data_IF_783015621926
#
_entry.id   IF_783015621926
#
_cell.length_a   1.000
_cell.length_b   1.000
_cell.length_c   1.000
_cell.angle_alpha   90.00
_cell.angle_beta   90.00
_cell.angle_gamma   90.00
#
_symmetry.space_group_name_H-M   'P 1'
#
loop_
_entity.id
_entity.type
_entity.pdbx_description
1 polymer ?
#
# COMPACT_ATOMS: atom_id res chain seq x y z
N UNK A 1 2.30 10.34 -15.95
CA UNK A 1 2.88 10.23 -14.64
C UNK A 1 3.03 8.37 -14.05
N UNK A 2 4.14 8.92 -13.45
CA UNK A 2 4.49 7.24 -12.86
C UNK A 2 3.83 6.75 -12.19
N UNK A 3 3.41 4.95 -12.43
CA UNK A 3 2.22 4.44 -11.93
C UNK A 3 2.03 4.16 -10.23
N UNK A 4 3.26 5.11 -9.91
CA UNK A 4 4.22 4.81 -8.34
C UNK A 4 3.31 5.96 -7.63
N UNK A 5 2.84 7.27 -8.11
CA UNK A 5 2.13 8.68 -7.85
C UNK A 5 0.91 8.31 -7.27
N UNK A 6 0.82 8.47 -6.46
CA UNK A 6 -0.51 8.91 -5.20
C UNK A 6 -0.70 10.59 -5.11
N UNK A 7 -2.11 10.62 -6.10
CA UNK A 7 -2.21 12.16 -6.26
C UNK A 7 -3.82 12.32 -4.91
N UNK A 8 -3.18 13.14 -4.03
CA UNK A 8 -4.56 13.81 -3.17
C UNK A 8 -5.03 15.11 -3.77
N UNK A 9 -6.54 14.21 -3.97
CA UNK A 9 -7.60 15.12 -4.91
C UNK A 9 -8.70 15.66 -4.20
N UNK A 10 -8.88 16.54 -4.27
CA UNK A 10 -10.20 17.14 -3.09
C UNK A 10 -10.89 18.80 -4.12
N UNK A 11 -11.74 19.19 -3.74
CA UNK A 11 -12.20 20.42 -4.27
C UNK A 11 -12.44 21.62 -2.97
N UNK A 12 -11.74 22.59 -3.42
CA UNK A 12 -11.74 23.79 -2.56
C UNK A 12 -12.71 24.65 -2.26
N UNK A 13 -13.29 25.24 -0.82
CA UNK A 13 -14.06 26.11 -1.11
C UNK A 13 -13.57 27.59 -1.14
N UNK A 14 -13.95 28.50 -1.84
CA UNK A 14 -14.09 30.00 -2.16
C UNK A 14 -13.94 30.74 -0.91
N UNK A 15 -15.20 29.91 0.35
CA UNK A 15 -15.61 30.84 1.81
C UNK A 15 -14.03 31.07 2.03
N UNK A 16 -14.09 32.39 2.85
CA UNK A 16 -12.79 33.13 3.31
C UNK A 16 -11.96 32.46 4.61
N UNK A 17 -13.50 31.31 5.12
CA UNK A 17 -13.43 31.56 6.66
C UNK A 17 -12.92 29.73 6.72
N UNK A 18 -12.79 29.18 5.59
CA UNK A 18 -12.40 27.59 5.59
C UNK A 18 -10.81 27.99 5.42
N UNK A 19 -10.27 29.00 4.72
CA UNK A 19 -8.72 29.10 4.78
C UNK A 19 -7.65 28.58 5.68
N UNK A 20 -7.88 28.66 6.65
CA UNK A 20 -6.51 28.25 7.87
C UNK A 20 -6.70 26.42 7.60
N UNK A 21 -8.15 26.11 8.24
CA UNK A 21 -8.22 24.98 7.83
C UNK A 21 -7.50 23.98 6.47
N UNK A 22 -7.89 24.34 5.18
CA UNK A 22 -7.84 24.31 4.24
C UNK A 22 -6.49 24.21 4.03
N UNK A 23 -5.91 25.36 4.55
CA UNK A 23 -4.15 25.31 4.04
C UNK A 23 -3.62 24.10 4.90
N UNK A 24 -3.95 24.41 6.19
CA UNK A 24 -3.74 23.01 7.24
C UNK A 24 -3.47 21.55 6.48
N UNK A 25 -4.64 21.15 5.63
CA UNK A 25 -4.83 19.99 5.39
C UNK A 25 -4.13 19.69 4.30
N UNK A 26 -3.77 20.78 3.24
CA UNK A 26 -2.87 20.75 2.31
C UNK A 26 -1.58 20.64 2.68
N UNK A 27 -1.12 21.05 3.93
CA UNK A 27 -0.13 21.26 4.55
C UNK A 27 0.51 19.42 5.20
N UNK A 28 -0.43 18.85 5.87
CA UNK A 28 -0.77 17.86 6.51
C UNK A 28 -0.49 16.40 4.94
N UNK A 29 -0.64 17.11 3.83
CA UNK A 29 -1.03 15.52 2.79
C UNK A 29 0.31 15.97 2.16
N UNK A 30 0.95 17.21 1.90
CA UNK A 30 2.08 17.29 1.41
C UNK A 30 3.33 16.29 2.31
N UNK A 31 3.22 16.33 3.73
CA UNK A 31 4.07 16.17 4.69
C UNK A 31 3.75 14.88 4.83
N UNK A 32 2.65 14.21 4.40
CA UNK A 32 2.36 12.94 3.63
C UNK A 32 3.17 12.52 2.63
N UNK A 33 3.94 13.23 1.54
CA UNK A 33 4.40 13.10 0.48
C UNK A 33 3.37 13.06 -1.09
N UNK A 34 2.59 13.58 -0.87
CA UNK A 34 1.27 13.48 -1.70
C UNK A 34 1.65 14.53 -2.83
N UNK A 35 1.17 14.72 -3.82
CA UNK A 35 0.80 15.71 -4.47
C UNK A 35 -0.48 16.06 -4.42
N UNK A 36 -0.94 17.50 -4.52
CA UNK A 36 -2.15 17.87 -3.97
C UNK A 36 -2.87 18.76 -5.45
N UNK A 37 -3.94 18.49 -5.66
CA UNK A 37 -4.91 18.72 -7.03
C UNK A 37 -5.73 19.01 -6.27
N UNK A 38 -6.82 20.40 -6.83
CA UNK A 38 -7.92 20.80 -6.69
C UNK A 38 -8.77 21.34 -7.74
N UNK A 39 -10.21 20.22 -7.34
CA UNK A 39 -11.28 20.39 -8.83
C UNK A 39 -11.92 21.00 -8.37
N UNK A 40 -11.88 22.32 -9.28
CA UNK A 40 -13.06 23.68 -9.00
C UNK A 40 -13.42 23.55 -10.72
N UNK A 41 -14.71 24.70 -10.58
CA UNK A 41 -14.98 25.26 -11.27
C UNK A 41 -13.94 26.92 -12.02
N UNK A 42 -13.97 26.96 -13.29
CA UNK A 42 -12.52 27.83 -13.30
C UNK A 42 -13.27 29.33 -13.12
N UNK A 43 -14.29 29.59 -12.65
CA UNK A 43 -14.90 30.70 -12.14
C UNK A 43 -14.01 30.83 -10.10
N UNK A 44 -14.23 29.71 -10.27
CA UNK A 44 -13.58 29.54 -8.63
C UNK A 44 -12.39 29.48 -8.34
N UNK A 45 -11.40 29.08 -8.87
CA UNK A 45 -10.11 28.83 -9.13
C UNK A 45 -9.38 30.57 -9.65
N UNK A 46 -10.13 31.23 -10.09
CA UNK A 46 -10.28 32.62 -10.16
C UNK A 46 -9.50 33.40 -8.82
N UNK A 47 -10.84 33.22 -7.98
CA UNK A 47 -10.69 33.49 -6.44
C UNK A 47 -9.67 32.65 -5.55
N UNK A 48 -9.51 31.41 -5.70
CA UNK A 48 -8.80 30.11 -5.37
C UNK A 48 -7.31 30.38 -5.17
N UNK A 49 -6.83 30.91 -6.99
CA UNK A 49 -5.25 30.36 -6.83
C UNK A 49 -4.07 31.35 -6.52
N UNK A 50 -4.78 32.70 -5.98
CA UNK A 50 -3.87 33.70 -5.09
C UNK A 50 -3.63 33.13 -3.43
N UNK A 51 -4.71 31.87 -2.94
CA UNK A 51 -4.49 31.80 -1.65
C UNK A 51 -4.06 30.16 -1.75
N UNK A 52 -3.92 29.50 -2.58
CA UNK A 52 -3.25 28.22 -2.27
C UNK A 52 -2.56 27.58 -3.35
N UNK A 53 -1.53 27.21 -3.03
CA UNK A 53 -0.39 26.72 -4.01
C UNK A 53 -0.91 25.21 -4.05
N UNK A 54 -1.70 25.19 -5.06
CA UNK A 54 -1.91 23.21 -5.42
C UNK A 54 -2.09 23.40 -7.15
N UNK A 55 -2.11 22.01 -7.68
CA UNK A 55 -2.48 21.83 -9.09
C UNK A 55 -3.59 21.95 -9.40
N UNK A 56 -4.42 22.99 -9.88
CA UNK A 56 -5.93 23.45 -10.23
C UNK A 56 -6.36 22.60 -11.45
N UNK A 57 -6.85 21.77 -11.46
CA UNK A 57 -7.55 20.76 -12.32
C UNK A 57 -9.21 21.82 -12.54
N UNK A 58 -9.03 22.14 -13.87
CA UNK A 58 -10.37 23.16 -14.12
C UNK A 58 -11.91 21.83 -14.49
N UNK A 59 -12.88 21.87 -14.02
CA UNK A 59 -13.80 21.21 -14.17
C UNK A 59 -15.31 22.00 -14.68
N UNK A 60 -15.94 21.88 -15.95
CA UNK A 60 -17.12 22.43 -15.85
C UNK A 60 -18.33 21.67 -15.56
N UNK A 61 -17.80 20.39 -15.96
CA UNK A 61 -19.28 19.46 -15.27
C UNK A 61 -19.15 19.62 -13.65
N UNK A 62 -20.16 20.05 -13.06
CA UNK A 62 -20.71 20.41 -11.79
C UNK A 62 -21.87 19.81 -11.53
N UNK A 63 -22.56 19.71 -10.31
CA UNK A 63 -23.55 20.04 -9.66
C UNK A 63 -24.09 20.90 -9.53
N UNK A 64 -23.93 22.14 -10.41
CA UNK A 64 -24.63 23.40 -9.98
C UNK A 64 -26.05 23.51 -9.58
N UNK A 65 -26.54 22.49 -10.61
CA UNK A 65 -28.11 22.49 -11.61
C UNK A 65 -29.01 21.58 -10.30
N UNK A 66 -28.18 21.07 -9.54
CA UNK A 66 -28.64 20.68 -8.32
C UNK A 66 -28.91 21.30 -6.88
N UNK A 67 -27.65 21.93 -6.82
CA UNK A 67 -27.47 22.17 -5.10
C UNK A 67 -27.36 23.70 -5.20
N UNK A 68 -27.19 24.70 -6.68
CA UNK A 68 -26.61 26.37 -6.56
C UNK A 68 -25.47 26.34 -6.92
N UNK A 69 -24.45 25.16 -6.29
CA UNK A 69 -22.90 25.41 -6.34
C UNK A 69 -22.45 24.55 -6.86
N UNK A 70 -20.96 24.76 -7.54
CA UNK A 70 -19.67 24.01 -7.89
C UNK A 70 -19.25 22.90 -7.58
N UNK A 71 -20.06 21.93 -6.64
CA UNK A 71 -19.97 20.80 -6.24
C UNK A 71 -19.49 19.53 -7.58
N UNK A 72 -18.32 19.54 -7.16
CA UNK A 72 -17.69 18.16 -8.22
C UNK A 72 -18.28 16.53 -7.94
N UNK A 73 -18.83 16.17 -8.72
CA UNK A 73 -19.49 14.58 -9.47
C UNK A 73 -18.35 13.78 -8.89
N UNK A 74 -18.27 12.74 -8.12
CA UNK A 74 -17.01 11.41 -7.97
C UNK A 74 -16.76 10.98 -9.09
N UNK A 75 -17.83 11.02 -10.14
CA UNK A 75 -17.69 10.31 -11.62
C UNK A 75 -16.36 11.25 -12.16
N UNK A 76 -16.75 12.55 -11.93
CA UNK A 76 -15.43 13.18 -12.56
C UNK A 76 -14.02 12.78 -12.43
N UNK A 77 -13.89 12.93 -10.96
CA UNK A 77 -12.59 12.21 -10.33
C UNK A 77 -12.23 11.44 -10.48
N UNK A 78 -12.63 10.04 -10.63
CA UNK A 78 -12.55 9.03 -11.51
C UNK A 78 -12.46 8.66 -12.60
N UNK A 79 -12.86 9.37 -13.82
CA UNK A 79 -12.65 9.39 -15.06
C UNK A 79 -11.26 10.18 -15.32
N UNK A 80 -10.92 11.37 -14.34
CA UNK A 80 -9.42 11.86 -14.63
C UNK A 80 -8.40 10.92 -14.09
N UNK A 81 -8.90 10.52 -12.86
CA UNK A 81 -8.00 9.14 -12.76
C UNK A 81 -7.28 8.06 -13.33
N UNK A 82 -8.44 7.59 -14.25
CA UNK A 82 -8.51 6.60 -15.26
C UNK A 82 -7.67 7.22 -16.70
N UNK A 83 -7.60 8.65 -17.07
CA UNK A 83 -7.04 8.94 -18.13
C UNK A 83 -5.64 8.97 -18.22
N UNK A 84 -5.48 9.66 -16.42
CA UNK A 84 -3.87 9.84 -16.18
C UNK A 84 -3.43 8.63 -15.64
N UNK A 85 -4.09 7.86 -15.30
CA UNK A 85 -3.41 6.30 -14.97
C UNK A 85 -3.08 6.42 -13.50
N UNK A 86 -3.48 6.92 -12.84
CA UNK A 86 -3.15 6.92 -11.32
C UNK A 86 -3.92 6.68 -10.04
N UNK A 87 -3.41 6.56 -9.18
CA UNK A 87 -4.04 6.08 -7.39
C UNK A 87 -4.21 7.55 -7.44
N UNK A 88 -5.62 7.74 -6.69
CA UNK A 88 -6.07 9.18 -6.34
C UNK A 88 -6.54 8.59 -4.98
N UNK A 89 -5.72 10.02 -3.69
CA UNK A 89 -6.57 9.82 -2.87
C UNK A 89 -7.72 10.69 -2.78
N UNK A 90 -9.07 10.84 -2.92
CA UNK A 90 -10.33 11.25 -2.98
C UNK A 90 -10.55 11.75 -1.54
N UNK A 91 -10.30 12.83 -1.09
CA UNK A 91 -10.15 13.60 0.31
C UNK A 91 -10.80 14.62 0.71
N UNK A 92 -12.09 14.75 1.38
CA UNK A 92 -12.36 15.97 1.48
C UNK A 92 -11.49 17.18 2.30
N UNK A 93 -11.84 18.89 1.76
CA UNK A 93 -10.80 19.90 2.20
C UNK A 93 -11.03 20.25 3.81
N UNK A 94 -11.18 19.55 4.70
CA UNK A 94 -11.23 19.77 5.98
C UNK A 94 -11.00 18.38 6.59
N UNK A 95 -10.09 17.71 5.53
CA UNK A 95 -9.43 16.44 6.46
C UNK A 95 -8.16 16.76 6.70
N UNK A 96 -7.69 16.35 7.54
CA UNK A 96 -6.11 16.86 7.99
C UNK A 96 -5.48 15.40 8.31
N UNK A 97 -4.44 14.69 7.25
CA UNK A 97 -3.90 13.46 7.75
C UNK A 97 -2.73 13.36 8.18
N UNK A 98 -2.61 12.44 9.48
CA UNK A 98 -1.46 12.52 10.38
C UNK A 98 -0.67 10.66 9.94
N UNK A 99 0.01 10.49 8.75
CA UNK A 99 0.75 9.93 7.73
C UNK A 99 1.81 10.08 7.90
N UNK A 100 3.10 9.12 7.52
CA UNK A 100 4.03 9.09 7.15
C UNK A 100 4.05 9.07 5.69
N UNK A 101 5.18 8.85 4.60
CA UNK A 101 4.83 8.75 3.19
C UNK A 101 5.24 7.10 3.30
N UNK A 102 5.36 6.30 4.02
CA UNK A 102 5.28 4.82 3.63
C UNK A 102 4.41 4.11 4.75
N UNK A 103 3.64 4.77 5.14
CA UNK A 103 2.12 4.79 5.81
C UNK A 103 1.23 4.40 4.57
N UNK A 104 1.60 5.55 3.82
CA UNK A 104 0.65 5.82 2.50
C UNK A 104 0.98 4.90 1.53
N UNK A 105 2.29 4.26 0.98
CA UNK A 105 2.52 3.42 0.40
C UNK A 105 1.64 2.31 1.01
N UNK A 106 1.91 1.84 2.15
CA UNK A 106 1.57 0.36 2.89
C UNK A 106 -0.17 0.40 2.34
N UNK A 107 -0.73 1.18 2.75
CA UNK A 107 -2.02 1.82 2.61
C UNK A 107 -2.32 1.30 0.64
N UNK A 108 -1.79 2.04 0.17
CA UNK A 108 -1.97 2.34 -1.34
C UNK A 108 -1.71 0.57 -1.97
N UNK A 109 -0.84 -0.21 -1.58
CA UNK A 109 -0.59 -1.84 -1.90
C UNK A 109 -1.25 -2.57 -1.69
N UNK A 110 -1.96 -2.57 -0.14
CA UNK A 110 -3.52 -2.90 0.16
C UNK A 110 -4.49 -2.58 -0.35
N UNK A 111 -4.76 -1.72 -0.95
CA UNK A 111 -5.82 -0.99 -2.01
C UNK A 111 -5.69 -1.44 -2.92
N UNK A 112 -4.12 -1.96 -3.86
CA UNK A 112 -4.04 -2.66 -5.20
C UNK A 112 -4.77 -3.31 -5.55
N UNK A 113 -5.82 -3.30 -6.55
CA UNK A 113 -6.92 -3.78 -7.21
C UNK A 113 -8.69 -3.77 -5.97
N UNK A 114 -8.61 -2.99 -5.57
CA UNK A 114 -9.52 -2.51 -4.42
C UNK A 114 -9.60 -1.00 -4.29
N UNK A 115 -10.35 -0.96 -3.09
CA UNK A 115 -10.63 0.41 -1.86
C UNK A 115 -10.08 0.00 -0.67
N UNK A 116 -9.10 1.97 -0.15
CA UNK A 116 -8.97 2.49 0.50
C UNK A 116 -9.87 2.75 1.39
N UNK A 117 -10.49 2.82 2.08
CA UNK A 117 -10.75 4.20 2.94
C UNK A 117 -10.74 4.41 4.07
N UNK A 118 -10.74 5.92 4.95
CA UNK A 118 -10.30 5.93 6.36
C UNK A 118 -11.48 6.46 7.43
N UNK A 119 -11.50 5.96 8.26
CA UNK A 119 -12.75 6.53 9.32
C UNK A 119 -11.99 7.68 10.03
N UNK A 120 -12.97 8.58 9.65
CA UNK A 120 -12.35 9.56 10.25
C UNK A 120 -12.74 10.10 12.07
N UNK A 121 -11.17 10.91 12.48
CA UNK A 121 -11.70 11.03 13.74
C UNK A 121 -12.01 12.40 13.94
N UNK A 122 -12.83 12.69 15.16
CA UNK A 122 -13.43 13.90 15.15
C UNK A 122 -12.52 14.60 16.35
N UNK A 123 -12.31 15.77 16.35
CA UNK A 123 -11.70 16.27 17.08
C UNK A 123 -12.20 18.00 17.26
N UNK A 124 -12.52 18.82 18.59
CA UNK A 124 -12.16 20.10 18.91
C UNK A 124 -11.48 21.23 18.93
N UNK A 125 -10.64 20.31 18.79
CA UNK A 125 -9.15 21.49 18.42
C UNK A 125 -7.91 20.86 18.80
N UNK A 126 -7.79 19.60 19.16
CA UNK A 126 -6.99 18.89 19.58
C UNK A 126 -7.00 17.62 19.54
N UNK A 127 -6.10 17.07 18.71
CA UNK A 127 -6.12 15.47 17.64
C UNK A 127 -5.76 14.38 18.58
N UNK A 128 -5.08 14.82 19.73
CA UNK A 128 -4.29 13.54 20.74
C UNK A 128 -5.78 13.51 21.43
N UNK A 129 -7.14 14.23 21.79
CA UNK A 129 -8.49 13.74 21.97
C UNK A 129 -9.16 13.10 21.20
N UNK A 130 -8.71 12.90 20.09
CA UNK A 130 -10.12 12.69 18.69
C UNK A 130 -10.19 11.42 18.72
N UNK A 131 -11.64 11.07 18.69
CA UNK A 131 -12.82 9.91 19.15
C UNK A 131 -12.88 9.67 17.08
N UNK A 132 -12.77 7.98 17.11
CA UNK A 132 -13.39 7.63 15.45
C UNK A 132 -14.67 7.89 15.33
N UNK A 133 -14.95 8.39 14.70
CA UNK A 133 -16.75 8.95 13.86
C UNK A 133 -16.72 7.58 13.04
N UNK A 134 -17.85 6.84 13.43
CA UNK A 134 -18.25 5.22 13.15
C UNK A 134 -19.12 5.97 11.40
N UNK A 135 -19.59 6.97 11.90
CA UNK A 135 -20.28 7.06 9.83
C UNK A 135 -19.35 8.07 9.16
N UNK A 136 -18.47 8.62 9.47
CA UNK A 136 -17.99 9.34 8.78
C UNK A 136 -16.64 8.75 8.53
N UNK A 137 -16.65 9.14 6.84
CA UNK A 137 -15.71 8.82 6.09
C UNK A 137 -15.62 9.77 4.86
N UNK A 138 -14.73 10.23 4.38
CA UNK A 138 -14.14 11.53 4.30
C UNK A 138 -13.27 11.52 3.02
N UNK A 139 -12.08 9.83 3.40
CA UNK A 139 -10.83 10.11 2.06
C UNK A 139 -11.39 8.47 1.82
N UNK A 140 -10.78 8.32 0.42
CA UNK A 140 -10.82 7.01 -0.09
C UNK A 140 -9.93 6.99 -1.16
N UNK A 141 -8.77 5.80 -0.90
CA UNK A 141 -7.43 5.69 -1.98
C UNK A 141 -7.90 4.46 -3.16
N UNK A 142 -8.25 4.53 -4.00
CA UNK A 142 -8.26 3.82 -5.45
C UNK A 142 -7.70 3.91 -6.64
N UNK A 143 -7.30 3.24 -7.59
CA UNK A 143 -6.59 3.57 -8.64
C UNK A 143 -7.66 3.83 -10.13
N UNK A 144 -7.90 4.50 -11.15
CA UNK A 144 -8.17 5.34 -11.99
C UNK A 144 -8.61 4.07 -12.77
N UNK A 145 -8.08 2.98 -12.94
CA UNK A 145 -8.45 1.96 -13.32
C UNK A 145 -9.67 1.09 -13.31
N UNK A 146 -10.57 1.61 -11.59
CA UNK A 146 -11.84 0.68 -11.37
C UNK A 146 -13.05 2.54 -11.58
N UNK A 147 -12.41 3.15 -12.54
CA UNK A 147 -13.12 4.59 -12.56
C UNK A 147 -14.65 4.44 -13.42
N UNK A 148 -14.59 2.72 -13.95
CA UNK A 148 -15.82 2.12 -14.82
C UNK A 148 -16.98 1.75 -14.02
N UNK A 149 -16.48 1.55 -12.50
CA UNK A 149 -17.53 0.94 -11.57
C UNK A 149 -17.88 2.46 -11.43
N UNK A 150 -17.66 3.47 -11.37
CA UNK A 150 -18.49 4.50 -10.65
C UNK A 150 -19.38 5.41 -11.82
N UNK A 151 -20.74 4.83 -11.62
CA UNK A 151 -21.97 5.73 -12.64
C UNK A 151 -21.75 7.35 -12.58
N UNK A 152 -22.42 7.84 -14.31
CA UNK A 152 -22.92 9.15 -14.26
C UNK A 152 -24.01 9.05 -12.96
N UNK A 153 -23.46 10.39 -12.04
CA UNK A 153 -24.46 10.84 -11.28
C UNK A 153 -24.02 12.34 -10.54
N UNK A 154 -24.97 12.78 -9.81
CA UNK A 154 -24.80 14.04 -9.14
C UNK A 154 -24.22 14.20 -7.40
N UNK A 155 -23.96 12.69 -7.10
CA UNK A 155 -23.01 12.58 -6.02
C UNK A 155 -21.66 13.55 -6.07
N UNK A 156 -21.87 14.57 -5.55
CA UNK A 156 -20.44 14.97 -5.29
C UNK A 156 -19.90 15.24 -3.62
N UNK A 157 -18.31 15.35 -3.96
CA UNK A 157 -17.45 15.22 -2.73
C UNK A 157 -18.12 16.48 -1.91
N UNK A 158 -18.28 16.07 -0.47
CA UNK A 158 -18.87 17.44 0.59
C UNK A 158 -20.50 17.32 0.50
N UNK A 159 -20.92 16.26 -0.31
CA UNK A 159 -22.28 16.29 -0.23
C UNK A 159 -22.64 15.03 0.55
N UNK A 160 -24.08 14.30 0.87
CA UNK A 160 -24.26 13.45 1.47
C UNK A 160 -24.27 12.36 0.33
N UNK A 161 -24.11 11.11 0.86
CA UNK A 161 -24.02 9.58 0.21
C UNK A 161 -22.69 9.35 -0.65
N UNK A 162 -22.20 10.87 -0.71
CA UNK A 162 -20.81 10.29 -1.66
C UNK A 162 -20.05 9.58 -1.17
N UNK A 163 -19.80 9.80 0.60
CA UNK A 163 -19.05 8.96 1.03
C UNK A 163 -19.02 7.54 1.62
N UNK A 164 -20.43 7.19 0.85
CA UNK A 164 -20.47 5.45 1.18
C UNK A 164 -20.93 5.16 -0.28
N UNK A 165 -20.54 5.99 -1.50
CA UNK A 165 -20.90 5.57 -2.95
C UNK A 165 -19.72 4.28 -3.19
N UNK A 166 -18.57 5.06 -2.69
CA UNK A 166 -17.22 3.92 -3.76
C UNK A 166 -17.02 2.39 -2.69
N UNK A 167 -17.22 2.64 -1.15
CA UNK A 167 -17.20 1.72 -1.00
C UNK A 167 -18.38 0.56 -1.30
N UNK A 168 -19.71 1.36 -1.47
CA UNK A 168 -20.31 0.27 -1.65
C UNK A 168 -20.32 -0.13 -2.98
N UNK A 169 -20.07 0.33 -4.50
CA UNK A 169 -20.35 -0.31 -5.64
C UNK A 169 -18.38 -1.05 -5.77
N UNK A 170 -17.60 -0.57 -4.87
CA UNK A 170 -16.28 -1.92 -4.59
C UNK A 170 -16.69 -3.21 -4.05
N UNK A 171 -17.23 -2.98 -3.55
CA UNK A 171 -17.64 -4.45 -2.47
C UNK A 171 -18.76 -5.01 -3.34
N UNK A 172 -20.07 -4.33 -4.11
CA UNK A 172 -21.22 -4.85 -4.81
C UNK A 172 -20.50 -5.43 -5.98
N UNK A 173 -19.38 -5.07 -6.62
CA UNK A 173 -18.77 -5.84 -7.79
C UNK A 173 -17.15 -6.39 -7.71
N UNK A 174 -17.88 -7.30 -5.96
CA UNK A 174 -16.29 -8.48 -5.86
C UNK A 174 -15.13 -7.86 -5.72
N UNK A 175 -14.68 -6.42 -5.71
CA UNK A 175 -13.09 -5.46 -5.01
C UNK A 175 -13.03 -5.63 -3.79
N UNK A 176 -11.95 -6.06 -3.30
CA UNK A 176 -11.29 -5.53 -1.62
C UNK A 176 -11.85 -3.98 -1.47
N UNK A 177 -12.28 -4.34 0.01
CA UNK A 177 -11.98 -2.86 0.57
C UNK A 177 -11.43 -3.13 1.86
N UNK A 178 -10.42 -2.41 2.37
CA UNK A 178 -9.79 -1.94 3.16
C UNK A 178 -10.29 -0.72 4.00
N UNK A 179 -10.88 -0.87 5.48
CA UNK A 179 -10.89 0.31 6.36
C UNK A 179 -9.62 0.66 7.17
N UNK A 180 -9.20 2.08 6.73
CA UNK A 180 -7.93 2.98 7.79
C UNK A 180 -8.51 2.88 9.03
N UNK A 181 -8.22 2.37 10.30
CA UNK A 181 -9.49 2.46 11.12
C UNK A 181 -8.36 3.19 12.73
N UNK A 182 -7.20 3.22 12.21
CA UNK A 182 -6.10 4.11 13.24
C UNK A 182 -6.07 5.55 12.99
N UNK A 183 -5.83 6.22 13.67
CA UNK A 183 -6.02 7.37 14.10
C UNK A 183 -5.13 8.30 12.68
N UNK A 184 -5.70 7.91 12.06
CA UNK A 184 -4.79 8.65 10.37
C UNK A 184 -5.52 10.05 9.46
N UNK A 185 -6.86 10.26 9.43
CA UNK A 185 -7.72 11.40 8.81
C UNK A 185 -8.45 11.67 9.84
N UNK A 186 -8.12 13.04 10.28
CA UNK A 186 -8.58 13.60 11.23
C UNK A 186 -9.74 15.34 10.27
N UNK A 187 -10.73 15.29 11.26
CA UNK A 187 -11.82 15.85 11.45
C UNK A 187 -12.02 17.42 12.54
N UNK A 188 -11.78 18.55 11.83
CA UNK A 188 -12.19 19.46 13.18
C UNK A 188 -13.87 19.84 13.15
N UNK A 189 -14.27 19.63 14.33
CA UNK A 189 -15.65 19.72 14.27
C UNK A 189 -16.18 20.54 13.95
N UNK A 190 -17.32 20.70 12.98
CA UNK A 190 -18.09 21.93 12.90
C UNK A 190 -19.28 21.40 12.59
N UNK A 191 -20.46 22.97 12.26
CA UNK A 191 -21.60 22.68 12.02
C UNK A 191 -21.72 21.99 10.93
N UNK A 192 -23.20 21.63 10.73
CA UNK A 192 -23.37 21.05 9.35
C UNK A 192 -23.51 22.00 8.32
N UNK A 193 -23.10 21.30 6.94
CA UNK A 193 -22.78 22.29 5.58
C UNK A 193 -23.92 22.25 4.72
N UNK A 194 -24.91 21.57 4.78
CA UNK A 194 -25.74 20.80 3.71
C UNK A 194 -27.09 20.90 4.44
N UNK A 195 -28.30 20.71 3.70
CA UNK A 195 -29.56 20.95 4.03
C UNK A 195 -30.17 19.33 4.36
N UNK A 196 -31.25 19.23 5.32
CA UNK A 196 -32.16 18.03 4.63
C UNK A 196 -32.69 18.15 3.37
N UNK A 197 -32.75 19.08 2.46
CA UNK A 197 -33.36 18.89 1.12
C UNK A 197 -32.38 18.49 0.40
N UNK A 198 -31.07 18.62 0.59
CA UNK A 198 -29.59 17.83 -0.01
C UNK A 198 -29.55 16.75 0.21
N UNK A 199 -29.90 16.59 1.47
CA UNK A 199 -29.66 14.72 1.78
C UNK A 199 -30.62 13.73 1.29
N UNK A 200 -31.58 14.51 1.65
CA UNK A 200 -33.16 13.84 0.68
C UNK A 200 -32.69 13.43 -0.82
N UNK A 201 -31.98 14.37 -1.29
CA UNK A 201 -31.83 14.60 -3.20
C UNK A 201 -31.03 13.46 -3.02
N UNK A 202 -29.81 13.08 -2.31
CA UNK A 202 -28.51 12.07 -2.40
C UNK A 202 -28.99 10.99 -2.14
N UNK A 203 -29.35 10.91 -1.15
CA UNK A 203 -30.60 9.46 -0.51
C UNK A 203 -31.44 9.07 -1.91
N UNK A 204 -31.71 9.53 -2.48
CA UNK A 204 -33.00 9.07 -4.03
C UNK A 204 -31.78 8.86 -4.99
N UNK A 205 -30.92 9.61 -5.70
CA UNK A 205 -29.94 9.00 -6.54
C UNK A 205 -29.01 7.86 -5.79
N UNK A 206 -28.20 8.01 -5.11
CA UNK A 206 -27.92 6.46 -4.05
C UNK A 206 -28.49 5.29 -4.71
N UNK A 207 -30.24 5.14 -4.19
CA UNK A 207 -31.03 4.80 -4.33
C UNK A 207 -30.75 3.96 -5.84
N UNK A 208 -31.39 5.24 -6.08
CA UNK A 208 -31.23 5.11 -7.77
C UNK A 208 -30.08 3.86 -8.46
N UNK A 209 -29.06 4.26 -7.68
CA UNK A 209 -27.83 3.57 -8.70
C UNK A 209 -27.40 2.12 -7.56
N UNK A 210 -28.14 2.29 -6.83
CA UNK A 210 -27.69 0.72 -6.02
C UNK A 210 -28.66 -0.14 -5.78
N UNK A 211 -30.21 0.46 -6.39
CA UNK A 211 -31.40 -0.31 -6.15
C UNK A 211 -31.51 -0.55 -5.37
N UNK A 212 -31.38 0.22 -4.14
CA UNK A 212 -31.57 0.20 -2.89
C UNK A 212 -32.97 1.44 -2.53
N UNK A 213 -34.18 0.93 -3.64
CA UNK A 213 -35.34 2.11 -3.11
C UNK A 213 -35.66 1.85 -1.92
N UNK A 214 -36.11 2.93 -0.91
CA UNK A 214 -36.96 2.80 0.14
C UNK A 214 -37.99 3.91 -0.42
N UNK A 215 -39.09 3.84 0.75
CA UNK A 215 -39.98 4.83 0.43
C UNK A 215 -39.02 6.30 1.18
N UNK A 216 -37.80 7.32 0.97
CA UNK A 216 -37.08 8.09 1.19
C UNK A 216 -37.51 8.83 1.68
N UNK A 217 -38.69 9.23 2.13
CA UNK A 217 -39.74 10.34 2.16
C UNK A 217 -39.23 11.01 3.83
N UNK A 218 -38.94 10.27 4.83
CA UNK A 218 -38.66 10.87 6.00
C UNK A 218 -37.34 10.54 5.95
N UNK A 219 -36.85 11.80 7.32
CA UNK A 219 -35.22 11.55 8.01
C UNK A 219 -35.08 10.11 8.08
N UNK A 220 -35.89 9.29 8.92
CA UNK A 220 -36.13 8.24 9.45
C UNK A 220 -35.72 6.73 8.35
N UNK A 221 -35.87 7.63 7.47
CA UNK A 221 -36.07 6.34 6.18
C UNK A 221 -34.62 6.69 5.32
N UNK A 222 -33.84 7.79 5.44
CA UNK A 222 -32.39 8.36 5.06
C UNK A 222 -31.68 7.82 5.69
N UNK A 223 -31.69 7.61 7.10
CA UNK A 223 -31.05 7.08 8.11
C UNK A 223 -30.72 5.52 7.82
N UNK A 224 -32.04 5.12 7.86
CA UNK A 224 -31.99 3.90 7.42
C UNK A 224 -31.76 2.89 6.26
N UNK A 225 -31.61 3.67 5.26
CA UNK A 225 -30.90 3.52 4.17
C UNK A 225 -29.56 4.04 4.58
N UNK A 226 -28.62 5.00 5.10
CA UNK A 226 -27.59 4.81 5.00
C UNK A 226 -26.82 3.67 6.57
N UNK A 227 -27.94 3.38 7.26
CA UNK A 227 -27.57 2.03 7.71
C UNK A 227 -27.22 0.64 6.80
N UNK A 228 -27.92 0.43 6.28
CA UNK A 228 -28.60 -0.45 5.22
C UNK A 228 -27.05 -0.35 4.76
N UNK A 229 -26.71 0.92 3.89
CA UNK A 229 -25.51 0.99 3.06
C UNK A 229 -24.15 0.55 3.60
N UNK A 230 -24.01 0.75 5.33
CA UNK A 230 -23.04 0.60 5.96
C UNK A 230 -23.16 -0.89 6.10
N UNK A 231 -23.83 -1.28 6.21
CA UNK A 231 -23.66 -2.91 6.52
C UNK A 231 -23.56 -4.02 5.42
N UNK A 232 -23.55 -3.22 4.49
CA UNK A 232 -23.23 -3.85 2.95
C UNK A 232 -21.62 -3.34 3.00
N UNK A 233 -21.15 -2.65 3.11
CA UNK A 233 -19.86 -2.95 2.53
C UNK A 233 -18.93 -3.07 3.81
N UNK A 234 -19.33 -3.06 5.17
CA UNK A 234 -19.01 -3.36 6.34
C UNK A 234 -18.45 -5.08 6.51
N UNK A 235 -19.27 -5.92 5.76
CA UNK A 235 -19.21 -6.76 5.79
C UNK A 235 -17.64 -7.22 5.00
N UNK A 236 -17.42 -6.88 3.88
CA UNK A 236 -16.92 -6.94 2.68
C UNK A 236 -15.42 -6.16 3.14
N UNK A 237 -15.08 -5.38 4.48
CA UNK A 237 -14.08 -4.35 4.99
C UNK A 237 -12.81 -5.70 5.96
N UNK A 238 -11.58 -4.69 5.62
CA UNK A 238 -10.37 -5.36 6.26
C UNK A 238 -9.90 -4.51 6.66
N UNK A 239 -9.44 -4.47 7.91
CA UNK A 239 -8.92 -3.35 8.88
C UNK A 239 -7.32 -3.20 8.99
N UNK A 240 -6.41 -2.79 8.10
CA UNK A 240 -5.23 -3.04 8.48
C UNK A 240 -4.85 -2.55 9.75
N UNK A 241 -3.59 -3.43 10.16
CA UNK A 241 -3.38 -3.65 11.76
C UNK A 241 -2.58 -1.24 11.78
N UNK A 242 -2.58 -0.94 12.63
CA UNK A 242 -1.59 0.62 12.35
C UNK A 242 -0.12 0.12 12.37
N UNK A 243 0.32 -0.80 12.88
CA UNK A 243 1.49 -0.95 12.37
C UNK A 243 1.27 -2.74 11.86
N UNK A 244 2.48 -3.08 10.95
CA UNK A 244 2.46 -3.91 10.34
C UNK A 244 2.88 -5.08 11.60
N UNK A 245 2.63 -6.31 11.38
CA UNK A 245 2.96 -6.93 12.81
C UNK A 245 4.45 -7.42 12.28
N UNK A 246 4.92 -7.33 13.39
CA UNK A 246 6.91 -7.79 13.24
C UNK A 246 6.74 -9.25 12.69
N UNK A 247 7.64 -9.22 11.37
CA UNK A 247 7.59 -10.50 10.17
C UNK A 247 7.71 -11.62 11.24
N UNK A 248 8.47 -11.43 12.51
CA UNK A 248 9.33 -13.32 13.28
C UNK A 248 7.76 -13.56 14.02
N UNK A 249 6.97 -12.49 14.42
CA UNK A 249 5.48 -13.25 15.05
C UNK A 249 4.40 -13.59 14.19
N UNK A 250 4.24 -13.32 12.94
CA UNK A 250 3.77 -13.23 12.16
C UNK A 250 4.20 -15.28 11.61
N UNK A 251 5.39 -15.25 11.36
CA UNK A 251 5.79 -16.45 10.71
C UNK A 251 5.93 -17.46 12.01
N UNK A 252 6.12 -17.11 13.28
CA UNK A 252 5.55 -18.02 14.73
C UNK A 252 4.10 -18.01 14.57
N UNK A 253 3.40 -17.01 14.29
CA UNK A 253 1.86 -17.63 13.79
C UNK A 253 1.50 -18.47 13.00
N UNK A 254 1.86 -18.34 11.83
CA UNK A 254 1.43 -19.22 10.36
C UNK A 254 2.10 -20.21 10.54
N UNK A 255 3.17 -20.20 11.25
CA UNK A 255 4.00 -21.97 10.81
C UNK A 255 4.06 -22.73 12.27
N UNK A 256 3.27 -22.33 13.16
CA UNK A 256 2.77 -22.99 14.49
C UNK A 256 2.29 -24.93 14.49
N UNK A 257 1.81 -25.28 13.17
CA UNK A 257 1.59 -26.51 12.94
C UNK A 257 2.38 -27.61 13.06
N UNK A 258 2.19 -28.53 13.18
CA UNK A 258 3.24 -29.73 13.10
C UNK A 258 3.54 -30.22 11.70
N UNK A 259 2.78 -29.76 10.78
CA UNK A 259 3.46 -30.29 9.36
C UNK A 259 4.67 -29.73 9.03
N UNK A 260 5.23 -30.70 8.10
CA UNK A 260 6.55 -30.61 7.85
C UNK A 260 6.63 -29.54 6.99
N UNK A 261 7.93 -28.51 7.33
CA UNK A 261 7.93 -27.44 5.82
C UNK A 261 9.18 -27.34 5.71
N UNK A 262 9.33 -26.62 4.35
CA UNK A 262 10.63 -26.59 3.69
C UNK A 262 10.66 -24.69 3.61
N UNK A 263 11.60 -24.34 4.05
CA UNK A 263 12.12 -22.56 4.10
C UNK A 263 13.48 -22.63 3.37
N UNK A 264 13.30 -21.44 2.47
CA UNK A 264 14.98 -20.86 1.63
C UNK A 264 15.11 -19.75 2.77
N UNK A 265 16.05 -19.67 2.99
CA UNK A 265 17.03 -17.96 3.83
C UNK A 265 18.04 -17.79 2.47
N UNK A 266 17.66 -16.80 1.91
CA UNK A 266 18.65 -16.41 1.00
C UNK A 266 19.20 -14.96 1.38
N UNK A 267 20.62 -14.99 1.57
CA UNK A 267 21.51 -14.06 2.50
C UNK A 267 21.46 -14.18 3.70
N UNK A 268 21.50 -15.58 4.18
CA UNK A 268 21.81 -15.95 5.60
C UNK A 268 23.12 -15.00 6.32
N UNK A 269 23.66 -14.76 6.31
CA UNK A 269 24.58 -13.99 6.83
C UNK A 269 25.43 -14.74 8.16
N UNK A 270 25.22 -14.56 9.14
CA UNK A 270 25.98 -15.21 10.44
C UNK A 270 25.02 -16.38 10.87
N UNK A 271 23.65 -16.49 10.79
CA UNK A 271 22.60 -17.06 10.48
C UNK A 271 21.59 -16.88 11.49
N UNK A 272 21.78 -15.59 12.26
CA UNK A 272 20.51 -15.19 13.27
C UNK A 272 19.05 -15.44 12.95
N UNK A 273 18.67 -15.08 11.72
CA UNK A 273 17.27 -15.29 11.64
C UNK A 273 17.06 -17.18 10.95
N UNK A 274 18.37 -17.86 10.59
CA UNK A 274 18.51 -18.82 10.67
C UNK A 274 18.05 -20.24 11.74
N UNK A 275 18.71 -19.33 12.65
CA UNK A 275 19.18 -19.90 14.01
C UNK A 275 17.93 -20.02 14.75
N UNK A 276 16.87 -18.79 14.34
CA UNK A 276 15.35 -18.51 15.41
C UNK A 276 14.44 -19.41 14.65
N UNK A 277 14.49 -19.34 13.02
CA UNK A 277 13.72 -20.23 12.66
C UNK A 277 13.69 -21.48 12.49
N UNK A 278 15.04 -22.57 12.96
CA UNK A 278 15.44 -23.72 13.21
C UNK A 278 14.70 -23.84 14.16
N UNK A 279 14.19 -23.16 15.15
CA UNK A 279 13.60 -23.69 16.10
C UNK A 279 12.20 -23.50 16.09
N UNK A 280 11.70 -23.60 15.26
CA UNK A 280 9.98 -23.88 14.76
C UNK A 280 9.52 -25.34 14.08
N UNK A 281 8.41 -25.64 14.85
CA UNK A 281 8.18 -27.19 14.69
C UNK A 281 8.11 -27.67 13.03
N UNK A 282 9.26 -28.57 12.86
CA UNK A 282 8.67 -29.66 11.82
C UNK A 282 9.24 -28.72 10.70
N UNK A 283 10.50 -27.59 10.77
CA UNK A 283 11.23 -26.71 9.94
C UNK A 283 12.41 -27.44 9.07
N UNK A 284 12.64 -27.66 7.60
CA UNK A 284 14.09 -28.25 7.30
C UNK A 284 13.85 -26.46 6.85
N UNK A 285 15.53 -25.91 6.92
CA UNK A 285 15.73 -24.79 6.44
C UNK A 285 17.14 -24.73 5.10
N UNK A 286 16.85 -24.32 3.80
CA UNK A 286 18.03 -24.62 3.14
C UNK A 286 18.68 -22.93 3.48
N UNK A 287 19.89 -22.45 3.56
CA UNK A 287 20.17 -21.50 3.81
C UNK A 287 21.35 -21.43 3.10
N UNK A 288 21.17 -19.84 2.37
CA UNK A 288 22.54 -19.45 1.38
C UNK A 288 23.26 -18.33 1.99
N UNK A 289 24.72 -18.66 1.95
CA UNK A 289 25.58 -17.41 2.04
C UNK A 289 26.68 -17.15 1.26
N UNK A 290 26.83 -16.29 0.08
CA UNK A 290 28.14 -16.25 -0.69
C UNK A 290 29.39 -16.30 -0.03
N UNK A 291 28.82 -14.96 1.05
CA UNK A 291 30.44 -14.61 1.76
C UNK A 291 31.17 -15.18 2.85
N UNK A 292 32.54 -15.91 2.29
CA UNK A 292 33.35 -16.84 2.99
C UNK A 292 33.16 -16.38 4.39
N UNK A 293 33.43 -14.83 4.49
CA UNK A 293 34.00 -14.61 6.27
C UNK A 293 32.63 -15.11 7.30
N UNK A 294 31.50 -15.15 6.50
CA UNK A 294 30.13 -15.33 7.11
C UNK A 294 30.33 -16.83 7.57
N UNK A 295 30.12 -17.06 8.95
CA UNK A 295 30.47 -18.33 9.37
C UNK A 295 29.06 -18.67 10.43
N UNK A 296 28.40 -19.51 9.80
CA UNK A 296 27.13 -20.43 10.71
C UNK A 296 27.19 -21.61 11.92
N UNK A 297 26.52 -21.74 12.68
CA UNK A 297 26.37 -22.79 13.39
C UNK A 297 25.98 -23.23 12.36
N UNK A 298 26.05 -24.83 12.53
CA UNK A 298 25.63 -26.28 12.06
C UNK A 298 24.27 -26.55 12.92
N UNK A 299 23.54 -26.82 12.74
CA UNK A 299 22.13 -27.41 13.20
C UNK A 299 21.78 -28.46 11.85
N UNK A 300 20.78 -29.66 12.84
CA UNK A 300 20.44 -30.77 11.98
C UNK A 300 19.15 -30.31 10.92
N UNK A 301 18.67 -29.48 11.32
CA UNK A 301 17.32 -29.20 10.49
C UNK A 301 17.98 -27.70 9.60
N UNK A 302 19.11 -27.65 9.19
CA UNK A 302 19.31 -26.25 8.34
C UNK A 302 20.63 -27.14 7.62
N UNK A 303 20.22 -26.87 6.17
CA UNK A 303 21.52 -27.16 5.13
C UNK A 303 21.54 -26.09 4.54
N UNK A 304 23.18 -25.65 4.98
CA UNK A 304 23.84 -24.61 4.25
C UNK A 304 24.26 -24.91 3.00
N UNK A 305 24.68 -23.62 2.10
CA UNK A 305 25.04 -23.52 1.31
C UNK A 305 25.91 -22.35 0.94
N UNK A 306 27.34 -22.50 0.10
CA UNK A 306 28.12 -21.37 0.30
C UNK A 306 28.22 -20.75 -1.42
N UNK A 307 26.34 -20.09 -1.69
CA UNK A 307 26.31 -20.17 -2.87
C UNK A 307 25.76 -18.46 -2.54
N UNK A 308 26.07 -17.91 -3.67
CA UNK A 308 24.91 -16.96 -4.48
C UNK A 308 24.04 -17.69 -5.08
N UNK A 309 22.88 -16.69 -4.94
CA UNK A 309 21.45 -17.29 -5.43
C UNK A 309 20.91 -15.82 -6.69
N UNK A 310 20.83 -16.17 -7.88
CA UNK A 310 20.68 -15.69 -9.19
C UNK A 310 20.30 -15.73 -10.49
N UNK A 311 20.44 -15.15 -11.38
CA UNK A 311 19.17 -15.38 -12.60
C UNK A 311 20.05 -16.61 -13.53
N UNK A 312 21.19 -16.72 -13.38
CA UNK A 312 22.13 -18.21 -14.22
C UNK A 312 23.30 -18.88 -13.40
N UNK A 313 23.20 -20.10 -13.43
CA UNK A 313 23.93 -20.61 -12.71
C UNK A 313 25.27 -20.72 -13.31
N UNK A 314 26.59 -20.88 -12.23
CA UNK A 314 28.02 -20.66 -12.69
C UNK A 314 28.97 -19.69 -11.42
N UNK A 315 29.59 -18.85 -11.60
CA UNK A 315 30.64 -17.47 -10.91
C UNK A 315 29.82 -16.95 -11.14
N UNK A 316 29.88 -15.85 -10.28
CA UNK A 316 28.93 -14.39 -10.25
C UNK A 316 30.40 -13.56 -9.46
N UNK A 317 30.89 -12.46 -9.84
CA UNK A 317 31.43 -11.66 -9.09
C UNK A 317 30.42 -11.45 -7.82
N UNK A 318 31.26 -10.59 -6.90
CA UNK A 318 30.55 -10.54 -5.32
C UNK A 318 31.28 -9.49 -4.63
N UNK A 319 30.94 -8.36 -4.82
CA UNK A 319 30.81 -6.99 -3.85
C UNK A 319 31.08 -7.13 -2.52
N UNK A 320 32.37 -7.08 -1.86
CA UNK A 320 32.61 -6.95 -0.36
C UNK A 320 32.14 -5.78 0.60
N UNK A 321 31.02 -5.96 1.24
CA UNK A 321 31.56 -4.52 2.16
C UNK A 321 32.39 -5.12 3.07
N UNK A 322 33.01 -3.45 4.08
CA UNK A 322 34.25 -4.35 5.09
C UNK A 322 33.63 -3.04 6.05
N UNK A 323 33.32 -2.22 5.94
CA UNK A 323 33.02 -1.09 7.29
C UNK A 323 32.00 -0.41 7.13
N UNK A 324 30.89 -0.48 8.50
CA UNK A 324 29.86 0.62 8.42
C UNK A 324 29.96 0.70 9.54
N UNK A 325 29.29 1.56 9.61
CA UNK A 325 28.64 2.12 11.64
C UNK A 325 29.75 2.51 12.46
N UNK A 326 31.30 2.60 12.16
CA UNK A 326 32.32 2.43 12.57
C UNK A 326 32.47 1.21 12.99
N UNK A 327 32.21 0.27 12.39
CA UNK A 327 32.95 -1.43 12.93
C UNK A 327 33.12 -1.98 11.79
N UNK A 328 33.40 -2.90 11.50
CA UNK A 328 33.54 -4.13 10.29
C UNK A 328 32.39 -4.78 9.92
N UNK A 329 31.71 -4.76 8.45
CA UNK A 329 30.13 -4.50 8.27
C UNK A 329 30.54 -5.25 7.02
N UNK A 330 29.84 -6.42 7.53
CA UNK A 330 29.89 -7.59 6.33
C UNK A 330 28.12 -7.54 5.45
N UNK A 331 27.02 -7.02 6.28
CA UNK A 331 26.10 -6.73 6.03
C UNK A 331 25.20 -6.44 4.22
N UNK A 332 25.88 -5.99 4.09
CA UNK A 332 25.78 -5.08 2.60
C UNK A 332 26.32 -5.54 1.29
N UNK A 333 26.91 -7.08 1.28
CA UNK A 333 27.99 -7.47 0.24
C UNK A 333 26.86 -8.25 -0.68
N UNK A 334 27.16 -7.94 -2.14
CA UNK A 334 26.11 -8.20 -2.94
C UNK A 334 26.78 -8.45 -4.57
N UNK A 335 26.08 -9.61 -5.14
CA UNK A 335 26.35 -9.62 -6.75
C UNK A 335 26.31 -8.24 -7.38
N UNK A 336 25.61 -7.33 -6.48
CA UNK A 336 25.28 -6.12 -7.55
C UNK A 336 25.54 -5.04 -6.88
N UNK A 337 26.25 -3.75 -8.26
CA UNK A 337 27.45 -3.17 -7.30
C UNK A 337 26.42 -2.13 -6.71
N UNK A 338 26.61 -1.10 -5.68
CA UNK A 338 26.35 -0.66 -5.25
C UNK A 338 26.24 0.94 -5.31
N UNK A 339 25.34 1.28 -5.58
CA UNK A 339 24.78 2.65 -6.12
C UNK A 339 24.22 3.91 -5.69
N UNK A 340 22.92 4.02 -5.05
CA UNK A 340 23.10 4.82 -4.50
C UNK A 340 23.04 4.89 -2.66
N UNK A 341 23.55 3.16 -2.53
CA UNK A 341 23.34 2.77 -0.83
C UNK A 341 24.87 3.24 -0.64
N UNK A 342 26.16 3.79 -1.36
CA UNK A 342 27.10 4.83 -0.92
C UNK A 342 26.66 6.37 -0.69
N UNK A 343 25.58 6.78 -0.92
CA UNK A 343 24.74 8.19 -0.07
C UNK A 343 24.19 7.54 0.87
N UNK A 344 23.19 6.68 1.06
CA UNK A 344 22.45 6.72 2.35
C UNK A 344 23.20 6.18 3.61
N UNK A 345 23.77 5.10 3.30
CA UNK A 345 24.49 4.70 4.15
C UNK A 345 26.05 4.62 4.80
N UNK A 346 26.23 4.60 5.87
CA UNK A 346 28.06 4.74 6.03
C UNK A 346 28.44 3.28 5.96
N UNK A 347 28.74 2.95 4.88
CA UNK A 347 29.30 1.75 4.67
C UNK A 347 30.15 1.81 3.53
N UNK A 348 31.43 1.39 3.38
CA UNK A 348 32.38 1.18 2.11
C UNK A 348 32.65 -0.34 1.89
N UNK A 349 32.61 -0.53 0.34
CA UNK A 349 33.24 -1.66 -0.09
C UNK A 349 34.33 -2.08 -0.45
N UNK A 350 35.07 -2.88 -0.56
CA UNK A 350 36.20 -3.47 -1.11
C UNK A 350 36.65 -4.39 -2.07
N UNK A 351 36.81 -5.37 -1.68
CA UNK A 351 37.52 -6.36 -2.87
C UNK A 351 36.23 -6.94 -3.62
N UNK A 352 36.17 -7.27 -4.88
CA UNK A 352 35.26 -7.96 -5.65
C UNK A 352 35.86 -9.62 -5.04
N UNK A 353 35.41 -9.97 -5.13
CA UNK A 353 35.56 -11.73 -5.27
C UNK A 353 34.34 -12.73 -6.24
N UNK A 354 35.00 -13.68 -6.74
CA UNK A 354 34.22 -14.18 -7.33
C UNK A 354 33.74 -15.56 -6.19
N UNK A 355 32.18 -15.91 -6.68
CA UNK A 355 31.61 -16.81 -5.62
C UNK A 355 30.75 -18.08 -6.71
N UNK A 356 30.16 -18.79 -6.43
CA UNK A 356 29.16 -20.29 -6.83
C UNK A 356 28.01 -19.06 -6.88
N UNK A 357 27.76 -19.14 -7.91
CA UNK A 357 26.10 -19.23 -8.28
C UNK A 357 25.22 -20.17 -8.68
N UNK A 358 23.59 -19.82 -7.82
CA UNK A 358 23.11 -21.02 -8.46
C UNK A 358 21.48 -20.21 -9.01
N UNK A 359 20.52 -20.94 -9.82
CA UNK A 359 19.11 -20.28 -9.83
C UNK A 359 18.51 -21.36 -9.08
N UNK A 360 17.70 -20.47 -8.31
CA UNK A 360 16.81 -20.98 -7.35
C UNK A 360 15.60 -22.60 -8.07
N UNK A 361 15.49 -22.50 -9.50
CA UNK A 361 15.15 -23.43 -10.04
C UNK A 361 16.27 -24.31 -10.41
N UNK A 362 17.26 -24.30 -10.62
CA UNK A 362 18.53 -25.22 -10.54
C UNK A 362 18.42 -26.03 -9.10
N UNK A 363 18.85 -25.02 -8.29
CA UNK A 363 18.79 -25.57 -7.29
C UNK A 363 17.66 -26.52 -6.62
N UNK A 364 16.20 -26.00 -6.42
CA UNK A 364 15.00 -26.86 -6.55
C UNK A 364 14.99 -27.90 -6.95
N UNK A 365 15.45 -28.38 -8.11
CA UNK A 365 15.28 -29.26 -9.37
C UNK A 365 16.39 -30.18 -8.64
N UNK A 366 17.95 -29.76 -8.23
CA UNK A 366 18.64 -30.53 -7.38
C UNK A 366 18.62 -31.60 -6.32
N UNK A 367 18.66 -30.66 -5.79
CA UNK A 367 18.18 -31.37 -4.25
C UNK A 367 16.57 -31.74 -4.04
N UNK A 368 16.02 -31.96 -5.36
CA UNK A 368 14.69 -32.60 -5.03
C UNK A 368 13.54 -31.60 -4.49
N UNK A 369 13.87 -30.88 -4.01
CA UNK A 369 12.60 -29.56 -3.31
C UNK A 369 11.31 -28.95 -4.38
N UNK A 370 9.85 -29.68 -4.16
CA UNK A 370 9.25 -29.27 -4.62
C UNK A 370 8.37 -28.36 -4.60
N UNK A 371 8.09 -28.23 -3.44
CA UNK A 371 7.36 -26.47 -2.51
C UNK A 371 7.27 -26.46 -1.63
N UNK A 372 7.59 -25.13 -1.39
CA UNK A 372 8.20 -24.21 -0.66
C UNK A 372 7.46 -23.23 0.27
N UNK A 373 7.21 -23.63 1.39
CA UNK A 373 5.83 -22.87 2.38
C UNK A 373 6.82 -21.39 2.77
N UNK A 374 8.12 -21.08 2.73
CA UNK A 374 8.40 -19.92 3.11
C UNK A 374 9.55 -19.72 2.26
N UNK A 375 9.77 -18.16 1.76
CA UNK A 375 11.03 -17.47 1.43
C UNK A 375 11.42 -17.12 2.14
N UNK A 376 12.51 -16.55 3.13
CA UNK A 376 12.92 -14.95 2.98
C UNK A 376 14.68 -14.91 2.71
N UNK A 377 14.60 -13.40 1.61
CA UNK A 377 15.11 -13.29 0.59
C UNK A 377 15.83 -11.67 1.39
N UNK A 378 16.77 -11.96 2.00
CA UNK A 378 17.51 -10.27 1.80
C UNK A 378 19.36 -10.72 1.27
N UNK A 379 19.40 -10.31 0.08
CA UNK A 379 20.47 -10.49 -0.93
C UNK A 379 20.76 -9.21 -1.51
N UNK A 380 20.34 -7.69 -0.78
CA UNK A 380 21.34 -6.64 -1.19
C UNK A 380 21.07 -6.38 -2.78
N UNK A 381 19.54 -6.34 -3.13
CA UNK A 381 19.25 -5.97 -4.31
C UNK A 381 19.25 -6.86 -5.18
N UNK A 382 19.54 -7.95 -5.15
CA UNK A 382 19.57 -9.34 -5.97
C UNK A 382 18.69 -9.92 -6.26
N UNK A 383 17.41 -9.54 -5.70
CA UNK A 383 15.76 -9.51 -5.78
C UNK A 383 15.06 -9.88 -6.91
N UNK A 384 15.41 -9.23 -7.95
CA UNK A 384 15.35 -9.24 -9.02
C UNK A 384 15.63 -10.38 -9.99
N UNK A 385 16.92 -10.49 -9.83
CA UNK A 385 18.05 -11.64 -10.43
C UNK A 385 17.30 -13.27 -9.31
N UNK A 386 17.20 -12.96 -8.56
CA UNK A 386 16.45 -14.70 -7.54
C UNK A 386 14.89 -14.46 -8.80
N UNK A 387 14.47 -13.70 -8.96
CA UNK A 387 12.78 -13.82 -8.97
C UNK A 387 13.11 -14.66 -10.53
N UNK A 388 14.13 -14.09 -11.70
CA UNK A 388 14.54 -14.31 -13.11
C UNK A 388 15.09 -16.00 -12.61
N UNK A 389 15.91 -16.27 -12.15
CA UNK A 389 16.20 -17.71 -11.99
C UNK A 389 15.16 -18.41 -11.21
N UNK A 390 14.23 -18.20 -10.77
CA UNK A 390 13.22 -18.96 -9.83
C UNK A 390 11.62 -19.18 -10.38
N UNK A 391 11.44 -18.80 -11.32
CA UNK A 391 10.12 -18.48 -11.97
C UNK A 391 9.66 -19.94 -11.71
N UNK A 392 9.78 -21.25 -12.05
CA UNK A 392 9.41 -22.14 -11.86
C UNK A 392 9.02 -22.34 -10.09
N UNK A 393 10.19 -22.10 -9.66
CA UNK A 393 10.33 -22.74 -8.19
C UNK A 393 9.31 -21.58 -7.15
N UNK A 394 9.02 -20.35 -7.58
CA UNK A 394 7.68 -19.35 -7.09
C UNK A 394 6.42 -19.65 -7.26
N UNK A 395 6.11 -20.54 -8.56
CA UNK A 395 4.61 -20.82 -8.45
C UNK A 395 4.76 -22.01 -7.61
N UNK A 396 5.37 -22.42 -7.12
CA UNK A 396 5.29 -23.65 -6.21
C UNK A 396 5.92 -23.02 -4.86
N UNK A 397 5.77 -22.15 -4.10
CA UNK A 397 6.21 -21.20 -2.81
C UNK A 397 4.83 -20.28 -2.22
N UNK A 398 4.46 -20.93 -1.38
CA UNK A 398 3.53 -20.09 -0.67
C UNK A 398 3.66 -18.75 0.16
N UNK A 399 4.36 -18.12 0.42
CA UNK A 399 5.20 -17.25 1.14
C UNK A 399 6.52 -16.83 0.93
N UNK A 400 6.39 -15.30 0.11
CA UNK A 400 7.94 -14.71 0.07
C UNK A 400 7.98 -13.55 0.67
N UNK A 401 8.98 -13.26 1.87
CA UNK A 401 9.23 -12.22 2.12
C UNK A 401 10.60 -11.40 1.70
N UNK A 402 10.72 -10.37 1.51
CA UNK A 402 11.57 -9.88 0.40
C UNK A 402 12.09 -8.84 0.72
N UNK A 403 13.30 -7.74 0.54
CA UNK A 403 13.47 -6.30 0.60
C UNK A 403 13.11 -5.94 -1.14
N UNK A 404 12.79 -4.45 -0.81
CA UNK A 404 12.76 -3.71 -1.74
C UNK A 404 13.20 -2.10 -1.69
N UNK A 405 13.61 -1.72 -2.95
CA UNK A 405 14.03 -0.11 -2.85
C UNK A 405 13.64 0.78 -3.88
N UNK A 406 12.99 2.03 -3.80
CA UNK A 406 12.51 2.50 -4.77
C UNK A 406 13.78 3.42 -5.07
N UNK A 407 14.93 3.80 -4.29
CA UNK A 407 16.23 4.54 -4.47
C UNK A 407 17.45 3.83 -5.03
N UNK A 408 16.99 2.81 -5.80
CA UNK A 408 18.07 2.02 -6.59
C UNK A 408 19.29 1.93 -6.23
N UNK A 409 19.51 1.37 -4.61
CA UNK A 409 20.60 0.96 -3.81
C UNK A 409 21.76 0.73 -4.06
N UNK A 410 21.17 -0.94 -5.37
CA UNK A 410 22.39 -1.21 -6.18
C UNK A 410 22.00 -1.08 -7.51
N UNK A 411 22.59 -1.04 -8.45
CA UNK A 411 22.63 -1.18 -10.14
C UNK A 411 21.50 -2.34 -10.39
N UNK A 412 20.15 -1.68 -11.24
CA UNK A 412 19.18 -2.37 -11.62
C UNK A 412 18.70 -3.31 -10.67
N UNK A 413 18.39 -2.54 -9.30
CA UNK A 413 17.97 -3.60 -8.37
C UNK A 413 16.22 -2.87 -8.53
N UNK A 414 15.49 -3.68 -8.41
CA UNK A 414 14.06 -4.36 -8.66
C UNK A 414 13.52 -3.37 -7.84
N UNK A 415 12.61 -2.41 -7.93
CA UNK A 415 11.48 -1.40 -7.27
C UNK A 415 10.47 -2.78 -6.54
N UNK A 416 9.49 -2.40 -5.46
CA UNK A 416 7.91 -2.86 -5.65
C UNK A 416 7.36 -2.88 -6.22
N UNK A 417 7.27 -2.00 -7.31
CA UNK A 417 6.38 -2.07 -8.37
C UNK A 417 6.95 -3.38 -9.45
N UNK A 418 8.24 -3.22 -9.70
CA UNK A 418 8.80 -4.13 -10.84
C UNK A 418 8.79 -5.58 -10.07
N UNK A 419 8.93 -5.63 -9.11
CA UNK A 419 8.79 -7.29 -8.21
C UNK A 419 7.23 -7.78 -8.53
N UNK A 420 6.65 -6.71 -8.45
CA UNK A 420 4.99 -7.42 -8.26
C UNK A 420 4.66 -7.74 -10.02
N UNK A 421 5.01 -7.00 -10.89
CA UNK A 421 5.11 -7.26 -12.00
C UNK A 421 6.12 -8.47 -12.51
N UNK A 422 6.93 -9.30 -12.29
CA UNK A 422 7.42 -10.00 -11.95
C UNK A 422 6.77 -11.23 -11.73
N UNK A 423 5.72 -10.82 -10.41
CA UNK A 423 5.58 -12.27 -9.25
C UNK A 423 3.62 -11.90 -10.08
N UNK A 424 3.31 -12.03 -11.36
CA UNK A 424 1.68 -11.93 -10.98
C UNK A 424 0.27 -12.63 -10.19
N UNK A 425 1.54 -14.03 -9.90
CA UNK A 425 0.21 -14.83 -8.80
C UNK A 425 0.39 -14.07 -7.54
N UNK A 426 1.45 -13.59 -6.81
CA UNK A 426 1.48 -13.07 -5.58
C UNK A 426 0.59 -11.81 -5.44
N UNK A 427 0.16 -11.63 -4.28
CA UNK A 427 -0.40 -10.50 -3.43
C UNK A 427 0.21 -9.83 -2.62
N UNK A 428 0.45 -8.64 -1.73
CA UNK A 428 0.99 -8.27 -0.69
C UNK A 428 -0.01 -8.79 0.84
N UNK A 429 0.80 -8.88 1.24
CA UNK A 429 0.34 -9.31 2.67
C UNK A 429 0.48 -8.20 3.82
N UNK A 430 1.54 -7.86 3.89
CA UNK A 430 2.26 -6.85 4.77
C UNK A 430 3.38 -5.94 4.13
N UNK A 431 3.56 -5.14 4.22
CA UNK A 431 4.18 -3.81 3.98
C UNK A 431 5.14 -3.08 5.22
N UNK A 432 6.44 -3.25 5.43
CA UNK A 432 7.64 -2.15 6.10
C UNK A 432 8.22 -1.06 5.51
N UNK A 433 8.78 -0.51 5.55
CA UNK A 433 9.45 0.80 5.06
C UNK A 433 10.33 -0.06 3.70
N UNK A 434 11.04 -0.85 4.28
CA UNK A 434 11.92 -1.47 3.05
C UNK A 434 12.15 -2.69 2.69
N UNK A 435 10.80 -3.73 3.54
CA UNK A 435 10.65 -5.06 3.57
C UNK A 435 9.28 -5.46 2.81
N UNK A 436 8.88 -6.77 2.31
CA UNK A 436 7.44 -6.60 1.76
C UNK A 436 6.97 -8.71 2.30
N UNK A 437 5.80 -8.66 2.40
CA UNK A 437 5.69 -10.10 3.04
C UNK A 437 4.65 -10.62 2.04
N UNK A 438 4.90 -11.24 0.64
CA UNK A 438 4.16 -11.76 -0.70
C UNK A 438 3.33 -13.37 -0.31
N UNK A 439 2.17 -13.61 -0.61
CA UNK A 439 1.57 -14.72 -0.79
C UNK A 439 0.79 -15.10 -1.94
N UNK A 440 1.48 -16.03 -2.49
CA UNK A 440 1.10 -16.38 -3.62
C UNK A 440 -0.62 -17.29 -3.42
N UNK A 441 -1.48 -16.60 -4.57
CA UNK A 441 -3.08 -16.63 -4.27
C UNK A 441 -3.32 -18.36 -5.13
N UNK A 442 -2.67 -18.72 -5.81
CA UNK A 442 -2.87 -20.03 -6.61
C UNK A 442 -2.86 -21.04 -5.39
N UNK A 443 -1.73 -20.68 -4.17
CA UNK A 443 -1.34 -21.96 -2.99
C UNK A 443 -2.52 -21.20 -2.19
N UNK A 444 -2.86 -20.01 -2.22
CA UNK A 444 -3.83 -19.50 -0.73
C UNK A 444 -4.77 -20.62 -0.57
N UNK A 445 -4.64 -20.85 1.00
CA UNK A 445 -6.29 -22.06 1.33
C UNK A 445 -6.37 -21.74 2.62
#
# INVERSE_FOLDING_TARGET
>A
MNEDTVVAVTSLSPALWRVPVQKACIDSWRNAGLRVCSFNHPSEILALNSRYDVDWVPVETTSADVFGNYYIPVKVVADWAEQHDVMVLLINADIELQMTSWEIKRVRWLAHGGLSYFVRHNHSGNVTRASPEPYGIDAFLFHGRDAALVPNSFLSIGQPFWDYLLPYLFVTHGRHIWAVEFPAAFHRVHGCQWSWENWHRCAKEFGRITGMLGSEQSMEDCVALSLQVRQTFDRGKVSPPAQPRPIREWVEWKFRNSEPKTFLELGSHLGTDTAWMATLPHVTIHAFEPDPRNNQPVRSNVIQRRLAVGASDGRSPFILSEYGWGQKWTHSSSIKKPKNHLHRYPVTFGDTIEVEAITLDTYCRTEGVEQIDFIWADIEGAEGEMIRGGERTLRNTRYLFTEYSDDELYEGQASLPEIMNMLPDFRVIELWADDVLLENRALAR
#
